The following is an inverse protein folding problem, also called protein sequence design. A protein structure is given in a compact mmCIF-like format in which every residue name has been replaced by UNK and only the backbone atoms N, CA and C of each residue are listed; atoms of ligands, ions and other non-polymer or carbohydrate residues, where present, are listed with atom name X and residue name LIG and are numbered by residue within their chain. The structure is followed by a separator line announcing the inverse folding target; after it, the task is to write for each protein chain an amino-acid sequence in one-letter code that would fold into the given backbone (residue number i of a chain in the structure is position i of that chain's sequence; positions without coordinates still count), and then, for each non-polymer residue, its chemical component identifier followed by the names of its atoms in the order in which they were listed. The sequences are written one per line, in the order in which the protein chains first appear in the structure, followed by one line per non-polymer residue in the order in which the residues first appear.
data_IF_481929561330
#
_entry.id   IF_481929561330
#
_cell.length_a   1.000
_cell.length_b   1.000
_cell.length_c   1.000
_cell.angle_alpha   90.00
_cell.angle_beta   90.00
_cell.angle_gamma   90.00
#
_symmetry.space_group_name_H-M   'P 1'
#
loop_
_entity.id
_entity.type
_entity.pdbx_description
1 polymer ?
#
# COMPACT_ATOMS: atom_id res chain seq x y z
N UNK A 1 11.05 6.50 -25.89
CA UNK A 1 9.09 6.21 -25.04
C UNK A 1 9.05 6.67 -23.68
N UNK A 2 8.57 8.06 -24.12
CA UNK A 2 8.19 8.33 -22.77
C UNK A 2 7.17 8.09 -22.04
N UNK A 3 6.89 7.21 -21.20
CA UNK A 3 6.03 6.69 -20.73
C UNK A 3 5.62 7.56 -19.81
N UNK A 4 4.76 9.19 -20.10
CA UNK A 4 3.75 9.75 -19.17
C UNK A 4 3.42 8.81 -17.89
N UNK A 5 3.95 9.37 -16.81
CA UNK A 5 3.77 9.40 -15.32
C UNK A 5 2.07 9.70 -15.66
N UNK A 6 1.08 9.01 -15.59
CA UNK A 6 -0.17 9.01 -15.30
C UNK A 6 -0.31 9.86 -14.11
N UNK A 7 0.00 10.96 -13.78
CA UNK A 7 -0.67 11.55 -12.10
C UNK A 7 -2.42 11.08 -12.16
N UNK A 8 -2.24 10.18 -11.69
CA UNK A 8 -4.17 9.69 -11.83
C UNK A 8 -4.24 10.45 -9.91
N UNK A 9 -4.63 11.76 -10.42
CA UNK A 9 -5.64 12.08 -8.80
C UNK A 9 -6.56 11.36 -7.74
N UNK A 10 -6.03 9.91 -8.06
CA UNK A 10 -6.81 9.34 -7.08
C UNK A 10 -6.89 10.13 -5.28
N UNK A 11 -8.04 10.00 -4.90
CA UNK A 11 -8.56 10.72 -3.74
C UNK A 11 -7.96 9.10 -2.75
N UNK A 12 -8.10 7.89 -3.23
CA UNK A 12 -7.07 7.00 -2.39
C UNK A 12 -6.78 6.34 -3.07
N UNK A 13 -5.52 4.48 -2.74
CA UNK A 13 -5.24 3.80 -3.25
C UNK A 13 -6.05 2.88 -3.39
N UNK A 14 -7.14 2.58 -2.61
CA UNK A 14 -8.16 1.78 -2.98
C UNK A 14 -9.38 2.24 -4.28
N UNK A 15 -9.17 3.45 -4.47
CA UNK A 15 -9.80 3.86 -6.23
C UNK A 15 -9.08 3.82 -6.89
N UNK A 16 -7.52 3.29 -6.81
CA UNK A 16 -6.79 3.32 -7.87
C UNK A 16 -6.92 1.23 -8.08
N UNK A 17 -7.40 0.66 -7.29
CA UNK A 17 -7.42 -0.72 -7.30
C UNK A 17 -8.39 -1.42 -8.25
N UNK A 18 -7.84 -2.18 -9.69
CA UNK A 18 -8.67 -2.81 -10.46
C UNK A 18 -9.49 -3.98 -10.15
N UNK A 19 -8.59 -4.83 -9.46
CA UNK A 19 -8.76 -6.26 -8.93
C UNK A 19 -7.84 -6.31 -7.52
N UNK A 20 -9.11 -6.84 -6.79
CA UNK A 20 -9.24 -6.48 -5.40
C UNK A 20 -8.23 -8.25 -4.68
N UNK A 21 -7.77 -9.31 -5.06
CA UNK A 21 -7.19 -10.07 -5.52
C UNK A 21 -5.81 -10.33 -5.31
N UNK A 22 -5.21 -9.01 -5.78
CA UNK A 22 -3.75 -9.08 -5.84
C UNK A 22 -3.51 -8.29 -4.13
N UNK A 23 -2.05 -8.60 -3.91
CA UNK A 23 -2.02 -7.87 -3.20
C UNK A 23 -1.33 -6.07 -3.43
N UNK A 24 -1.85 -5.10 -2.33
CA UNK A 24 -1.30 -3.53 -2.55
C UNK A 24 -0.30 -3.47 -1.73
N UNK A 25 0.70 -2.72 -2.44
CA UNK A 25 2.06 -2.83 -1.76
C UNK A 25 2.60 -1.18 -1.90
N UNK A 26 2.42 -0.42 -0.96
CA UNK A 26 2.90 1.22 -1.44
C UNK A 26 4.50 0.87 -0.66
N UNK A 27 5.14 1.62 -1.36
CA UNK A 27 6.70 2.39 -0.95
C UNK A 27 6.85 3.18 -0.83
N UNK A 28 7.38 3.93 0.17
CA UNK A 28 7.97 5.29 0.77
C UNK A 28 9.39 4.87 -0.09
N UNK A 29 9.21 5.94 -1.22
CA UNK A 29 10.45 5.90 -1.96
C UNK A 29 10.62 7.15 -3.18
N UNK A 30 11.48 8.03 -3.11
CA UNK A 30 11.66 9.62 -3.45
C UNK A 30 11.55 9.20 -4.97
N UNK A 31 12.26 7.87 -5.68
CA UNK A 31 11.86 8.12 -7.00
C UNK A 31 11.19 6.52 -7.81
N UNK A 32 10.64 5.44 -6.79
CA UNK A 32 10.29 4.43 -6.74
C UNK A 32 11.14 3.03 -7.06
N UNK A 33 12.18 3.03 -6.90
CA UNK A 33 13.40 2.04 -6.84
C UNK A 33 14.00 1.97 -5.71
N UNK A 34 14.32 2.33 -4.34
CA UNK A 34 14.38 2.13 -3.61
C UNK A 34 14.18 2.86 -2.43
N UNK A 35 13.44 1.99 -1.35
CA UNK A 35 13.01 2.30 0.36
C UNK A 35 13.43 3.58 0.86
N UNK A 36 13.60 4.31 0.24
CA UNK A 36 14.57 4.99 0.88
C UNK A 36 14.28 6.19 2.04
N UNK A 37 12.62 6.76 2.01
CA UNK A 37 12.14 7.42 3.03
C UNK A 37 11.75 6.94 4.08
N UNK A 38 11.34 7.57 5.10
CA UNK A 38 10.70 7.47 6.58
C UNK A 38 9.06 8.02 6.31
N UNK A 39 8.28 7.45 6.65
CA UNK A 39 7.12 7.83 6.57
C UNK A 39 6.56 8.68 6.89
N UNK A 40 6.36 9.34 8.35
CA UNK A 40 5.99 10.50 8.72
C UNK A 40 6.35 11.25 7.88
N UNK A 41 7.57 11.59 7.03
CA UNK A 41 8.62 12.25 6.39
C UNK A 41 8.41 12.06 4.94
N UNK A 42 7.59 10.95 4.21
CA UNK A 42 7.73 10.53 2.84
C UNK A 42 7.00 11.98 1.70
N UNK A 43 8.03 12.16 1.21
CA UNK A 43 7.49 12.79 -0.05
C UNK A 43 7.06 12.03 -0.82
N UNK A 44 6.89 10.79 -1.12
CA UNK A 44 5.88 9.78 -1.83
C UNK A 44 5.89 9.01 -1.98
N UNK A 45 4.99 8.10 -2.07
CA UNK A 45 4.93 6.66 -1.99
C UNK A 45 4.45 6.39 -3.56
N UNK A 46 4.98 4.84 -3.76
CA UNK A 46 4.73 4.21 -4.99
C UNK A 46 3.72 2.90 -4.72
N UNK A 47 3.03 2.92 -5.49
CA UNK A 47 2.02 1.70 -5.17
C UNK A 47 1.57 0.68 -6.43
N UNK A 48 2.09 -0.73 -5.91
CA UNK A 48 2.29 -1.67 -6.88
C UNK A 48 0.57 -2.50 -6.57
N UNK A 49 0.83 -3.05 -7.71
CA UNK A 49 -0.46 -4.63 -7.49
C UNK A 49 0.09 -5.40 -7.84
N UNK A 50 0.59 -6.14 -6.61
CA UNK A 50 1.02 -7.51 -6.74
C UNK A 50 0.62 -8.89 -6.77
N UNK A 51 0.54 -9.84 -7.49
CA UNK A 51 0.19 -11.44 -7.57
C UNK A 51 1.59 -12.01 -7.80
N UNK A 52 1.21 -13.48 -7.91
CA UNK A 52 2.16 -14.33 -7.63
C UNK A 52 3.44 -14.29 -9.17
N UNK A 53 2.88 -13.65 -9.86
CA UNK A 53 3.88 -13.83 -11.12
C UNK A 53 3.83 -12.31 -12.30
N UNK A 54 3.31 -11.59 -11.41
CA UNK A 54 3.11 -10.07 -12.02
C UNK A 54 3.12 -9.06 -10.49
N UNK A 55 4.15 -7.90 -11.27
CA UNK A 55 3.61 -6.87 -10.07
C UNK A 55 3.59 -5.41 -11.11
N UNK A 56 2.86 -4.70 -10.95
CA UNK A 56 2.34 -3.15 -11.75
C UNK A 56 2.17 -2.15 -11.01
N UNK A 57 2.99 -1.24 -11.39
CA UNK A 57 3.07 0.23 -10.82
C UNK A 57 1.45 0.48 -10.70
N UNK A 58 0.49 0.90 -10.11
CA UNK A 58 -0.59 1.37 -10.43
C UNK A 58 -1.01 2.93 -10.13
N UNK A 59 -0.25 3.43 -9.19
CA UNK A 59 -0.55 4.61 -8.85
C UNK A 59 1.35 5.23 -8.27
N UNK A 60 1.36 6.59 -8.00
CA UNK A 60 2.34 6.86 -7.58
C UNK A 60 1.40 8.59 -6.65
N UNK A 61 2.07 8.88 -5.79
CA UNK A 61 1.77 10.20 -5.40
C UNK A 61 2.69 11.07 -4.60
N UNK A 62 2.78 12.29 -5.11
CA UNK A 62 3.86 12.99 -4.14
C UNK A 62 3.20 14.15 -3.09
N UNK A 63 3.34 14.01 -1.63
CA UNK A 63 2.89 14.88 -0.98
C UNK A 63 4.20 16.44 -0.35
N UNK A 64 4.85 16.42 -1.40
CA UNK A 64 5.89 17.44 -1.19
C UNK A 64 6.54 17.32 -0.10
N UNK A 65 7.81 18.65 -0.35
CA UNK A 65 8.40 18.46 0.91
C UNK A 65 7.86 18.90 2.11
N UNK A 66 7.73 18.66 3.27
CA UNK A 66 7.36 19.06 4.31
C UNK A 66 8.36 19.04 5.62
N UNK A 67 8.39 20.67 6.44
CA UNK A 67 8.90 20.88 7.39
C UNK A 67 8.92 20.02 8.80
N UNK A 68 10.30 19.15 9.00
CA UNK A 68 9.99 17.79 10.31
C UNK A 68 9.96 19.07 11.75
N UNK A 69 8.66 19.61 11.82
CA UNK A 69 8.07 20.03 12.92
C UNK A 69 7.37 19.35 14.20
N UNK A 70 7.17 18.09 13.85
CA UNK A 70 6.91 16.94 14.59
C UNK A 70 4.90 17.14 14.65
N UNK A 71 4.40 17.78 13.83
CA UNK A 71 2.64 17.88 13.47
C UNK A 71 2.03 16.53 13.33
N UNK A 72 1.07 16.15 13.98
CA UNK A 72 0.73 14.58 13.48
C UNK A 72 -0.79 15.18 12.56
N UNK A 73 -1.04 15.88 12.13
CA UNK A 73 -1.96 16.75 11.56
C UNK A 73 -1.22 16.41 10.00
N UNK A 74 -0.08 16.37 9.84
CA UNK A 74 0.65 15.91 8.44
C UNK A 74 0.60 14.44 8.17
N UNK A 75 0.01 13.52 9.23
CA UNK A 75 0.07 11.89 8.66
C UNK A 75 -1.10 11.58 8.42
N UNK A 76 -1.91 12.55 8.42
CA UNK A 76 -3.71 12.56 7.92
C UNK A 76 -3.66 12.48 6.53
N UNK A 77 -3.18 13.12 5.76
CA UNK A 77 -3.07 13.12 4.18
C UNK A 77 -2.55 11.76 3.35
N UNK A 78 -1.33 11.38 4.16
CA UNK A 78 -1.17 10.48 3.83
C UNK A 78 -1.76 8.50 3.93
N UNK A 79 -2.26 8.65 5.35
CA UNK A 79 -3.49 7.85 5.97
C UNK A 79 -4.56 7.56 5.18
N UNK A 80 -4.76 8.74 5.14
CA UNK A 80 -6.29 9.04 3.69
C UNK A 80 -5.97 8.40 2.38
N UNK A 81 -4.35 8.56 2.06
CA UNK A 81 -4.54 8.24 0.54
C UNK A 81 -3.99 6.90 0.88
N UNK A 82 -3.33 6.63 1.69
CA UNK A 82 -3.21 4.87 1.31
C UNK A 82 -4.03 3.91 1.69
N UNK A 83 -5.61 4.55 2.40
CA UNK A 83 -6.34 3.28 2.22
C UNK A 83 -6.99 3.01 1.14
N UNK A 84 -7.06 1.61 1.52
CA UNK A 84 -6.62 0.16 0.10
C UNK A 84 -5.31 -0.16 0.34
N UNK A 85 -4.40 0.03 0.44
CA UNK A 85 -3.10 -0.58 0.36
C UNK A 85 -3.31 -1.83 1.80
N UNK A 86 -1.97 -2.73 1.51
CA UNK A 86 -2.49 -4.08 2.43
C UNK A 86 -1.26 -3.87 3.21
N UNK A 87 -0.20 -3.19 2.66
CA UNK A 87 1.11 -3.29 3.01
C UNK A 87 1.93 -1.96 2.99
N UNK A 88 2.32 -1.22 3.96
CA UNK A 88 3.44 -0.25 3.37
C UNK A 88 4.93 -0.47 4.08
N UNK A 89 5.78 -0.21 3.21
CA UNK A 89 7.27 -0.40 3.09
C UNK A 89 7.71 1.04 3.80
N UNK A 90 9.09 0.73 4.38
CA UNK A 90 9.13 2.42 4.80
C UNK A 90 10.69 1.97 5.47
N UNK A 91 11.66 3.24 5.62
CA UNK A 91 12.98 2.87 6.56
C UNK A 91 12.58 3.55 7.58
N UNK A 92 11.73 3.92 8.45
CA UNK A 92 11.19 3.97 9.55
C UNK A 92 9.52 4.38 9.48
N UNK A 93 8.99 4.03 10.84
CA UNK A 93 7.50 4.54 11.25
C UNK A 93 7.72 4.65 12.70
N UNK A 94 6.89 5.47 12.81
CA UNK A 94 6.66 6.21 14.60
C UNK A 94 5.59 5.27 14.95
N UNK A 95 5.36 4.93 16.29
CA UNK A 95 4.94 4.21 17.42
C UNK A 95 2.94 4.89 16.68
N UNK A 96 3.00 6.14 16.53
CA UNK A 96 1.35 6.93 16.37
C UNK A 96 1.08 6.23 14.92
N UNK A 97 2.04 6.73 14.20
CA UNK A 97 1.43 6.43 12.87
C UNK A 97 1.25 4.48 12.24
N UNK A 98 2.35 3.74 12.97
CA UNK A 98 2.27 2.52 12.91
C UNK A 98 0.71 2.34 13.40
N UNK A 99 0.01 2.72 14.29
CA UNK A 99 -1.18 2.27 15.41
C UNK A 99 -2.28 2.57 13.83
N UNK A 100 -1.91 3.79 13.74
CA UNK A 100 -3.31 4.30 12.45
C UNK A 100 -3.36 3.64 11.44
N UNK A 101 -2.20 3.21 10.65
CA UNK A 101 -2.09 2.43 10.13
C UNK A 101 -2.62 1.00 9.98
N UNK A 102 -2.54 0.41 10.58
CA UNK A 102 -3.24 -0.67 11.16
C UNK A 102 -4.59 -1.08 11.58
N UNK A 103 -4.94 -0.15 11.88
CA UNK A 103 -6.53 0.31 12.16
C UNK A 103 -7.35 0.70 10.89
N UNK A 104 -6.50 0.90 10.06
CA UNK A 104 -6.76 1.30 8.47
C UNK A 104 -7.01 0.20 7.87
N UNK A 105 -6.22 -1.19 8.92
CA UNK A 105 -5.91 -2.55 8.06
C UNK A 105 -4.51 -2.98 7.04
N UNK A 106 -4.17 -1.85 7.31
CA UNK A 106 -2.73 -1.26 6.39
C UNK A 106 -1.26 -1.97 7.41
N UNK A 107 -0.51 -3.06 6.75
CA UNK A 107 0.99 -3.23 7.52
C UNK A 107 1.78 -2.65 7.25
N UNK A 108 2.33 -1.89 8.42
CA UNK A 108 3.95 -1.14 8.14
C UNK A 108 4.63 -2.31 8.12
N UNK A 109 5.68 -2.15 7.12
CA UNK A 109 7.15 -3.02 7.44
C UNK A 109 8.34 -2.00 7.18
N UNK A 110 9.47 -1.95 8.09
CA UNK A 110 10.37 -1.50 8.11
C UNK A 110 11.19 -2.09 7.72
N UNK A 111 11.85 -1.48 6.77
CA UNK A 111 12.92 -1.73 5.89
C UNK A 111 14.64 -1.01 6.74
N UNK A 112 15.52 -1.87 6.56
CA UNK A 112 17.00 -0.57 6.27
C UNK A 112 18.08 -1.03 5.42
N UNK A 113 18.90 0.21 5.49
CA UNK A 113 19.74 0.09 3.92
C UNK A 113 19.06 0.64 2.82
N UNK A 114 18.01 0.78 2.49
CA UNK A 114 17.16 1.14 1.47
C UNK A 114 17.49 0.09 0.21
N UNK A 115 16.47 -0.58 0.59
CA UNK A 115 17.05 -1.92 -0.41
C UNK A 115 15.96 -1.34 -1.61
N UNK A 116 15.92 -2.14 -2.82
CA UNK A 116 15.27 -2.41 -3.79
C UNK A 116 14.17 -2.60 -3.95
N UNK A 117 13.15 -1.90 -4.82
CA UNK A 117 11.79 -1.88 -4.67
C UNK A 117 11.81 -3.40 -5.20
N UNK A 118 11.86 -3.36 -6.43
CA UNK A 118 11.59 -4.78 -7.18
C UNK A 118 12.56 -6.02 -6.29
N UNK A 119 13.34 -5.82 -5.71
CA UNK A 119 13.93 -7.40 -4.32
C UNK A 119 12.66 -7.31 -3.45
N UNK A 120 12.33 -6.41 -2.86
CA UNK A 120 11.12 -6.90 -1.80
C UNK A 120 9.42 -7.41 -2.87
N UNK A 121 9.51 -6.80 -3.84
CA UNK A 121 8.24 -7.23 -4.74
C UNK A 121 8.64 -8.90 -5.11
N UNK A 122 10.11 -9.21 -5.51
CA UNK A 122 10.21 -10.61 -5.85
C UNK A 122 9.99 -11.52 -4.48
N UNK A 123 10.53 -11.26 -3.20
CA UNK A 123 10.44 -11.87 -2.04
C UNK A 123 9.01 -12.12 -1.56
N UNK A 124 8.24 -10.96 -1.96
CA UNK A 124 6.74 -11.24 -1.49
C UNK A 124 6.03 -12.08 -2.41
N UNK A 125 6.51 -12.23 -4.08
CA UNK A 125 6.03 -13.15 -5.02
C UNK A 125 6.32 -14.38 -4.86
N UNK A 126 8.18 -14.80 -3.89
CA UNK A 126 8.52 -16.18 -3.76
C UNK A 126 7.50 -16.43 -2.89
N UNK A 127 7.01 -16.19 -1.83
CA UNK A 127 5.65 -15.84 -0.95
C UNK A 127 4.92 -16.66 -1.12
N UNK A 128 4.17 -16.00 -1.92
CA UNK A 128 3.05 -15.98 -2.77
C UNK A 128 3.00 -17.36 -3.60
N UNK A 129 4.13 -17.70 -3.95
CA UNK A 129 4.17 -18.86 -4.91
C UNK A 129 4.67 -20.06 -4.16
N UNK A 130 5.14 -19.89 -2.68
CA UNK A 130 5.46 -21.15 -2.12
C UNK A 130 4.28 -21.21 -1.05
N UNK A 131 4.87 -21.21 0.58
CA UNK A 131 4.01 -21.16 1.75
C UNK A 131 4.79 -20.24 2.02
N UNK A 132 3.09 -18.60 2.15
CA UNK A 132 3.61 -17.42 2.72
C UNK A 132 4.07 -17.28 4.20
N UNK A 133 4.65 -16.35 4.65
CA UNK A 133 5.16 -16.34 6.04
C UNK A 133 3.63 -16.23 6.92
N UNK A 134 3.60 -16.90 8.22
CA UNK A 134 2.35 -15.94 9.02
C UNK A 134 1.77 -14.72 9.18
N UNK A 135 2.75 -13.92 8.70
CA UNK A 135 2.59 -12.63 8.67
C UNK A 135 1.70 -12.31 6.90
N UNK A 136 2.00 -12.52 5.95
CA UNK A 136 1.80 -12.28 4.74
C UNK A 136 0.60 -13.43 4.68
N UNK A 137 -0.08 -14.82 4.95
CA UNK A 137 -1.05 -15.22 5.04
C UNK A 137 -2.28 -14.79 5.83
N UNK A 138 -1.98 -14.04 6.90
CA UNK A 138 -2.74 -13.33 7.88
C UNK A 138 -3.14 -12.23 6.62
N UNK A 139 -2.61 -11.57 6.21
CA UNK A 139 -3.08 -10.24 4.87
C UNK A 139 -4.13 -10.85 4.41
N UNK A 140 -3.34 -11.69 3.58
CA UNK A 140 -4.05 -12.95 2.81
C UNK A 140 -5.64 -13.34 3.12
N UNK A 141 -5.43 -13.84 4.19
CA UNK A 141 -7.08 -14.41 4.88
C UNK A 141 -7.64 -13.33 5.28
N UNK A 142 -7.82 -11.75 5.55
CA UNK A 142 -8.73 -11.21 5.65
C UNK A 142 -8.84 -10.34 4.72
N UNK A 143 -7.87 -10.52 3.71
CA UNK A 143 -8.05 -9.70 1.95
C UNK A 143 -9.28 -10.70 1.67
N UNK A 144 -9.13 -12.35 1.58
CA UNK A 144 -10.52 -13.16 0.89
C UNK A 144 -11.86 -12.62 1.88
N UNK A 145 -11.64 -12.51 3.44
CA UNK A 145 -13.09 -12.64 4.41
C UNK A 145 -13.52 -10.96 3.94
N UNK A 146 -12.98 -10.15 3.09
CA UNK A 146 -13.50 -8.42 2.77
C UNK A 146 -14.17 -9.11 1.51
N UNK A 147 -13.32 -9.64 0.50
CA UNK A 147 -14.04 -9.87 -0.61
C UNK A 147 -15.31 -10.38 -0.52
N UNK A 148 -15.40 -11.82 0.26
CA UNK A 148 -16.81 -12.46 -0.03
C UNK A 148 -17.61 -11.34 0.70
N UNK A 149 -17.52 -10.54 2.03
CA UNK A 149 -18.34 -9.84 2.53
C UNK A 149 -19.08 -8.93 1.44
N UNK A 150 -18.12 -8.39 0.69
CA UNK A 150 -18.66 -7.30 -0.53
C UNK A 150 -19.22 -8.11 -1.77
N UNK A 151 -19.44 -9.17 -1.75
CA UNK A 151 -20.20 -9.79 -2.54
C UNK A 151 -21.53 -9.94 -1.95
N UNK A 152 -21.58 -10.41 -0.18
CA UNK A 152 -22.43 -10.69 -0.07
C UNK A 152 -23.81 -9.58 0.15
N UNK A 153 -23.24 -8.40 0.47
CA UNK A 153 -23.54 -7.18 0.76
C UNK A 153 -24.47 -6.94 -0.61
N UNK A 154 -24.02 -7.38 -1.86
CA UNK A 154 -24.26 -6.63 -2.89
C UNK A 154 -25.47 -7.22 -3.02
N UNK A 155 -25.68 -9.01 -2.48
CA UNK A 155 -27.16 -9.87 -2.68
C UNK A 155 -27.91 -9.11 -1.73
N UNK A 156 -27.88 -8.14 -0.89
CA UNK A 156 -28.93 -7.84 -0.10
C UNK A 156 -29.88 -6.38 -0.67
N UNK A 157 -28.89 -6.06 -1.54
CA UNK A 157 -29.28 -4.74 -2.55
C UNK A 157 -30.19 -4.86 -3.32
N UNK A 158 -31.20 -5.99 -3.21
CA UNK A 158 -32.18 -6.19 -3.97
C UNK A 158 -33.53 -5.38 -4.38
N UNK A 159 -33.14 -4.38 -5.20
CA UNK A 159 -34.48 -3.59 -6.07
C UNK A 159 -35.49 -3.53 -5.26
N UNK A 160 -35.69 -2.45 -4.64
CA UNK A 160 -37.06 -1.49 -4.29
C UNK A 160 -37.75 -1.08 -5.56
N UNK A 161 -38.92 -1.53 -6.43
CA UNK A 161 -39.39 -1.28 -7.32
C UNK A 161 -39.31 -0.31 -8.34
#
# INVERSE_FOLDING_TARGET
MEQLAVSNDYDSVADAVDDSRQLIVAFASSDGDLVDQHFGSAEAFYVFSISADTADLITHKDFGYEKKDGNEDKLKPKLSWLVGADIVYCGSVGGSASRQLIALGITPMKVTGGPDVEELIAGIQSELQGTPAFWLANILKKKQGQSESRFDAMDDEGWDG
#
